data_IF_364218978289
#
_entry.id   IF_364218978289
#
_cell.length_a   1.000
_cell.length_b   1.000
_cell.length_c   1.000
_cell.angle_alpha   90.00
_cell.angle_beta   90.00
_cell.angle_gamma   90.00
#
_symmetry.space_group_name_H-M   'P 1'
#
loop_
_entity.id
_entity.type
_entity.pdbx_description
1 polymer ?
#
# COMPACT_ATOMS: atom_id res chain seq x y z
N UNK A 1 0.19 -22.88 12.93
CA UNK A 1 0.88 -23.04 11.88
C UNK A 1 0.51 -24.33 11.04
N UNK A 2 0.44 -25.45 11.31
CA UNK A 2 0.26 -26.79 10.90
C UNK A 2 -1.02 -26.85 10.14
N UNK A 3 -1.86 -26.64 10.82
CA UNK A 3 -3.35 -26.71 10.29
C UNK A 3 -3.76 -25.81 8.86
N UNK A 4 -2.77 -24.18 9.29
CA UNK A 4 -2.77 -23.49 8.10
C UNK A 4 -1.86 -23.85 6.56
N UNK A 5 -1.20 -24.53 6.86
CA UNK A 5 -0.03 -25.14 5.70
C UNK A 5 -0.84 -26.10 5.61
N UNK A 6 -1.25 -27.28 5.95
CA UNK A 6 -1.69 -28.56 5.41
C UNK A 6 -3.52 -27.78 4.66
N UNK A 7 -4.08 -26.67 4.94
CA UNK A 7 -5.43 -26.31 4.12
C UNK A 7 -5.07 -25.81 2.86
N UNK A 8 -3.61 -25.18 2.77
CA UNK A 8 -3.31 -24.37 1.62
C UNK A 8 -2.80 -25.59 0.69
N UNK A 9 -1.75 -26.69 1.59
CA UNK A 9 -1.35 -27.41 0.51
C UNK A 9 -2.27 -28.28 -0.65
N UNK A 10 -3.56 -28.88 0.18
CA UNK A 10 -4.74 -28.92 -0.33
C UNK A 10 -5.44 -28.54 -0.97
N UNK A 11 -5.27 -27.56 -1.46
CA UNK A 11 -5.87 -26.45 -2.26
C UNK A 11 -7.20 -25.59 -1.54
N UNK A 12 -7.45 -25.28 -0.43
CA UNK A 12 -8.58 -25.62 0.33
C UNK A 12 -8.31 -23.85 0.53
N UNK A 13 -8.80 -22.51 0.15
CA UNK A 13 -9.32 -21.61 0.16
C UNK A 13 -9.03 -21.04 1.95
N UNK A 14 -8.07 -20.59 1.97
CA UNK A 14 -8.31 -20.02 3.49
C UNK A 14 -7.37 -18.55 3.46
N UNK A 15 -8.40 -17.30 4.37
CA UNK A 15 -7.78 -16.25 4.42
C UNK A 15 -6.40 -15.78 4.64
N UNK A 16 -6.21 -14.72 3.58
CA UNK A 16 -4.78 -14.25 3.74
C UNK A 16 -4.76 -13.55 5.01
N UNK A 17 -3.65 -14.15 5.80
CA UNK A 17 -3.15 -13.35 6.96
C UNK A 17 -2.22 -12.34 6.55
N UNK A 18 -2.08 -10.81 7.32
CA UNK A 18 -2.21 -9.42 7.42
C UNK A 18 -0.73 -9.70 7.30
N UNK A 19 0.09 -10.67 7.31
CA UNK A 19 1.78 -10.87 7.15
C UNK A 19 1.38 -10.94 5.50
N UNK A 20 0.61 -11.59 5.20
CA UNK A 20 0.59 -12.28 3.59
C UNK A 20 0.20 -10.97 2.71
N UNK A 21 -0.92 -10.45 3.46
CA UNK A 21 -1.12 -8.82 2.67
C UNK A 21 0.13 -7.75 2.87
N UNK A 22 0.71 -7.47 3.95
CA UNK A 22 1.80 -7.20 3.57
C UNK A 22 3.03 -7.26 2.56
N UNK A 23 3.06 -8.81 2.48
CA UNK A 23 3.63 -9.12 1.26
C UNK A 23 3.69 -8.85 0.22
N UNK A 24 1.74 -8.97 0.11
CA UNK A 24 1.34 -8.39 -1.30
C UNK A 24 1.59 -7.34 -1.77
N UNK A 25 1.22 -6.19 -1.11
CA UNK A 25 1.23 -4.61 -1.12
C UNK A 25 2.52 -4.40 -1.41
N UNK A 26 3.73 -5.03 -1.04
CA UNK A 26 4.97 -4.09 -1.57
C UNK A 26 5.11 -4.75 -2.91
N UNK A 27 4.17 -5.39 -3.91
CA UNK A 27 4.27 -5.84 -5.26
C UNK A 27 3.43 -5.08 -5.68
N UNK A 28 2.34 -4.57 -5.27
CA UNK A 28 1.13 -3.62 -6.17
C UNK A 28 1.70 -2.90 -6.84
N UNK A 29 2.64 -2.31 -6.65
CA UNK A 29 3.25 -0.62 -7.31
C UNK A 29 3.95 -1.37 -8.81
N UNK A 30 3.99 -2.39 -8.62
CA UNK A 30 4.77 -2.99 -10.05
C UNK A 30 3.40 -4.08 -10.97
N UNK A 31 2.69 -4.08 -10.79
CA UNK A 31 1.29 -4.67 -11.36
C UNK A 31 0.57 -3.47 -12.20
N UNK A 32 1.57 -3.03 -13.48
CA UNK A 32 0.86 -2.22 -14.26
C UNK A 32 0.89 -2.94 -14.93
N UNK A 33 -0.58 -2.95 -15.85
CA UNK A 33 -1.31 -1.99 -16.15
C UNK A 33 -2.76 -2.40 -15.21
N UNK A 34 -3.02 -3.12 -14.46
CA UNK A 34 -3.86 -3.69 -13.72
C UNK A 34 -3.94 -3.35 -12.02
N UNK A 35 -2.99 -2.29 -11.99
CA UNK A 35 -3.02 -1.17 -10.85
C UNK A 35 -3.71 -1.02 -10.18
N UNK A 36 -4.98 -0.09 -10.71
CA UNK A 36 -6.31 0.19 -10.29
C UNK A 36 -7.19 -0.78 -10.10
N UNK A 37 -7.43 -1.96 -10.56
CA UNK A 37 -8.02 -3.03 -10.47
C UNK A 37 -7.32 -3.99 -8.99
N UNK A 38 -6.12 -3.83 -8.91
CA UNK A 38 -5.78 -4.46 -7.91
C UNK A 38 -5.78 -3.74 -6.49
N UNK A 39 -5.60 -2.56 -6.43
CA UNK A 39 -6.04 -1.35 -5.55
C UNK A 39 -7.53 -1.69 -5.07
N UNK A 40 -8.42 -1.84 -5.91
CA UNK A 40 -9.91 -1.63 -5.48
C UNK A 40 -9.92 -3.04 -4.73
N UNK A 41 -9.19 -4.22 -5.14
CA UNK A 41 -9.65 -5.56 -4.55
C UNK A 41 -8.67 -5.26 -3.00
N UNK A 42 -7.36 -4.87 -2.86
CA UNK A 42 -6.89 -5.10 -1.31
C UNK A 42 -7.14 -4.09 -0.17
N UNK A 43 -7.91 -3.32 -0.64
CA UNK A 43 -8.33 -2.08 -0.02
C UNK A 43 -9.47 -3.01 1.00
N UNK A 44 -10.19 -3.54 0.75
CA UNK A 44 -11.17 -4.57 1.54
C UNK A 44 -10.71 -5.96 2.08
N UNK A 45 -9.46 -5.83 2.19
CA UNK A 45 -8.71 -7.03 2.87
C UNK A 45 -8.72 -7.07 3.94
N UNK A 46 -8.48 -8.11 4.85
CA UNK A 46 -7.30 -7.34 6.35
C UNK A 46 -6.26 -6.69 6.35
N UNK A 47 -5.63 -5.92 7.40
CA UNK A 47 -4.79 -5.05 7.35
C UNK A 47 -3.79 -5.07 7.03
N UNK A 48 -2.46 -4.68 6.25
CA UNK A 48 -1.48 -5.66 6.02
C UNK A 48 -0.48 -5.04 7.18
N UNK A 49 0.22 -6.52 7.15
CA UNK A 49 1.64 -6.08 8.22
C UNK A 49 3.06 -5.92 7.92
N UNK A 50 3.68 -4.95 7.60
CA UNK A 50 4.99 -5.23 6.77
C UNK A 50 6.09 -6.15 7.95
N UNK A 51 6.75 -6.87 7.28
CA UNK A 51 7.77 -7.51 7.99
C UNK A 51 9.13 -6.81 8.36
N UNK A 52 9.49 -5.55 7.14
CA UNK A 52 10.26 -4.80 6.62
C UNK A 52 9.75 -3.45 6.58
N UNK A 53 10.68 -2.28 6.94
CA UNK A 53 10.09 -0.96 6.92
C UNK A 53 9.52 -1.11 5.48
N UNK A 54 8.86 -0.34 4.50
CA UNK A 54 8.25 -0.47 3.58
C UNK A 54 8.73 0.93 2.47
N UNK A 55 10.14 1.21 3.30
CA UNK A 55 11.02 1.98 1.87
C UNK A 55 10.67 2.10 0.47
N UNK A 56 11.06 0.99 0.48
CA UNK A 56 11.12 0.34 -1.11
C UNK A 56 9.54 0.75 -1.89
N UNK A 57 8.85 0.87 -0.91
CA UNK A 57 7.04 1.09 -1.35
C UNK A 57 7.09 2.53 -2.31
N UNK A 58 7.37 3.41 -1.99
CA UNK A 58 7.57 4.89 -1.42
C UNK A 58 8.21 5.00 -3.09
N UNK A 59 9.44 4.28 -3.10
CA UNK A 59 10.47 4.59 -4.54
C UNK A 59 9.95 4.03 -5.41
N UNK A 60 9.09 2.77 -5.46
CA UNK A 60 8.69 2.37 -6.54
C UNK A 60 7.16 2.87 -6.98
N UNK A 61 6.48 3.28 -6.52
CA UNK A 61 5.26 4.85 -6.45
C UNK A 61 5.72 5.51 -7.28
N UNK A 62 6.29 6.23 -7.19
CA UNK A 62 7.79 7.25 -7.94
C UNK A 62 8.51 6.56 -9.05
N UNK A 63 9.06 5.57 -9.00
CA UNK A 63 10.22 5.07 -10.21
C UNK A 63 8.75 5.14 -11.38
N UNK A 64 7.35 4.30 -10.88
CA UNK A 64 6.21 3.93 -11.19
C UNK A 64 5.56 5.13 -11.94
N UNK A 65 5.81 5.99 -11.66
CA UNK A 65 5.16 7.48 -11.88
C UNK A 65 3.24 6.80 -11.77
N UNK A 66 2.92 6.36 -10.37
CA UNK A 66 1.36 5.95 -10.46
C UNK A 66 1.19 6.89 -9.66
N UNK A 67 1.42 7.64 -9.05
CA UNK A 67 0.72 9.24 -8.21
C UNK A 67 0.28 9.80 -9.05
N UNK A 68 0.92 9.68 -10.49
CA UNK A 68 0.90 10.49 -12.02
C UNK A 68 -0.33 10.24 -12.49
N UNK A 69 -0.21 8.98 -12.88
CA UNK A 69 -1.07 8.43 -13.56
C UNK A 69 -2.29 7.88 -12.90
N UNK A 70 -2.36 7.43 -11.83
CA UNK A 70 -3.70 6.85 -11.27
C UNK A 70 -3.88 7.79 -9.65
N UNK A 71 -3.95 9.06 -9.54
CA UNK A 71 -4.06 9.81 -8.30
C UNK A 71 -4.81 9.36 -7.54
N UNK A 72 -5.77 8.81 -7.41
CA UNK A 72 -6.88 8.41 -6.70
C UNK A 72 -6.79 7.15 -5.84
N UNK A 73 -6.44 6.05 -6.47
CA UNK A 73 -5.90 4.81 -6.39
C UNK A 73 -4.86 4.86 -5.93
N UNK A 74 -3.52 5.61 -6.04
CA UNK A 74 -2.52 5.63 -5.17
C UNK A 74 -2.53 6.00 -3.89
N UNK A 75 -3.81 7.45 -3.74
CA UNK A 75 -3.89 7.74 -2.14
C UNK A 75 -4.33 6.44 -1.85
N UNK A 76 -5.84 5.82 -2.09
CA UNK A 76 -6.62 4.94 -1.24
C UNK A 76 -5.64 3.44 -1.19
N UNK A 77 -4.50 3.46 -2.54
CA UNK A 77 -3.25 2.00 -1.54
C UNK A 77 -2.33 2.58 -0.69
N UNK A 78 -1.74 3.87 -0.69
CA UNK A 78 -1.24 4.37 0.30
C UNK A 78 -2.13 4.51 2.02
N UNK A 79 -3.62 4.87 1.84
CA UNK A 79 -3.92 4.94 3.00
C UNK A 79 -4.33 3.23 3.46
N UNK A 80 -4.41 2.45 2.69
CA UNK A 80 -4.54 1.08 3.43
C UNK A 80 -3.54 0.57 3.80
N UNK A 81 -2.22 0.41 2.78
CA UNK A 81 -1.33 0.10 3.02
C UNK A 81 -0.40 0.57 4.56
N UNK A 82 -0.63 2.11 4.43
CA UNK A 82 0.48 2.12 5.94
C UNK A 82 -0.76 2.08 7.21
N UNK A 83 -2.15 1.50 7.05
CA UNK A 83 -2.96 1.54 7.88
C UNK A 83 -2.56 1.13 9.15
N UNK A 84 -1.72 0.07 9.45
CA UNK A 84 -1.11 -0.58 10.20
C UNK A 84 0.60 0.11 10.68
N UNK A 85 0.75 0.59 10.42
CA UNK A 85 2.42 0.88 10.65
C UNK A 85 2.41 1.77 11.18
N UNK A 86 3.35 1.33 11.94
CA UNK A 86 3.87 2.47 13.59
C UNK A 86 4.90 2.37 13.86
N UNK A 87 5.94 2.26 12.64
CA UNK A 87 7.33 2.47 12.93
C UNK A 87 7.50 3.73 12.41
N UNK A 88 8.51 4.81 13.30
CA UNK A 88 8.73 6.04 12.61
C UNK A 88 8.77 6.66 11.85
N UNK A 89 8.26 7.57 11.02
CA UNK A 89 8.59 7.70 9.22
C UNK A 89 9.90 8.91 9.30
N UNK A 90 11.00 7.64 8.67
CA UNK A 90 12.01 8.65 8.11
C UNK A 90 11.99 9.62 7.12
N UNK A 91 11.85 10.65 6.89
CA UNK A 91 12.41 11.36 6.07
C UNK A 91 12.98 11.22 4.69
N UNK A 92 11.93 11.65 3.92
CA UNK A 92 12.56 11.21 2.39
C UNK A 92 12.24 11.79 1.37
N UNK A 93 12.90 12.68 0.89
CA UNK A 93 12.32 13.88 -0.33
C UNK A 93 11.11 13.22 -1.52
N UNK A 94 11.66 11.52 -1.80
CA UNK A 94 10.43 11.23 -2.44
C UNK A 94 9.41 10.97 -2.41
N UNK A 95 9.18 11.20 -0.63
CA UNK A 95 7.55 11.22 -0.11
C UNK A 95 6.85 12.68 -0.40
N UNK A 96 7.71 13.54 -0.02
CA UNK A 96 7.14 15.01 -0.24
C UNK A 96 6.56 15.25 -1.61
N UNK A 97 7.55 15.11 -2.71
CA UNK A 97 6.98 14.68 -3.92
C UNK A 97 5.65 13.84 -4.33
N UNK A 98 5.74 12.78 -3.71
CA UNK A 98 4.47 11.76 -3.59
C UNK A 98 2.79 12.83 -3.22
N UNK A 99 3.48 13.40 -1.69
CA UNK A 99 2.59 13.72 -1.67
C UNK A 99 1.87 15.06 -2.05
N UNK A 100 2.72 15.71 -2.79
CA UNK A 100 2.69 17.08 -3.73
C UNK A 100 1.81 16.74 -4.68
N UNK A 101 2.14 15.30 -5.34
CA UNK A 101 1.26 14.85 -6.76
C UNK A 101 -0.10 14.68 -6.57
N UNK A 102 -0.36 13.89 -5.15
CA UNK A 102 -1.58 13.46 -5.13
C UNK A 102 -2.31 14.39 -4.47
N UNK A 103 -1.69 15.61 -3.43
CA UNK A 103 -2.57 16.12 -2.60
C UNK A 103 -3.43 17.51 -3.95
N UNK A 104 -3.11 17.23 -5.34
CA UNK A 104 -3.25 18.19 -5.75
C UNK A 104 -4.65 17.54 -6.81
N UNK A 105 -4.56 15.85 -6.32
CA UNK A 105 -5.37 15.21 -7.44
C UNK A 105 -6.98 14.49 -6.37
N UNK A 106 -6.46 14.54 -5.67
CA UNK A 106 -7.45 13.94 -4.78
C UNK A 106 -8.45 15.07 -3.84
N UNK A 107 -9.41 14.48 -3.08
CA UNK A 107 -10.36 15.10 -1.81
C UNK A 107 -9.52 15.90 -1.02
N UNK A 108 -9.89 17.05 -0.12
CA UNK A 108 -9.12 17.64 1.03
C UNK A 108 -9.32 16.89 1.96
N UNK A 109 -10.34 15.39 1.94
CA UNK A 109 -10.78 14.61 3.26
C UNK A 109 -9.57 13.93 3.44
N UNK A 110 -9.20 13.39 2.00
CA UNK A 110 -8.47 12.06 1.83
C UNK A 110 -6.51 12.50 2.00
N UNK A 111 -6.50 14.00 1.48
CA UNK A 111 -4.96 14.92 1.50
C UNK A 111 -5.05 14.73 3.03
N UNK A 112 -5.57 14.84 4.35
CA UNK A 112 -5.45 14.91 5.53
C UNK A 112 -4.75 13.75 6.43
N UNK A 113 -5.96 12.54 5.73
CA UNK A 113 -4.90 11.25 6.18
C UNK A 113 -3.54 11.31 5.81
N UNK A 114 -3.25 11.33 4.47
CA UNK A 114 -2.15 11.17 3.95
C UNK A 114 -1.20 12.15 4.49
N UNK A 115 -1.45 13.31 4.96
CA UNK A 115 -0.57 14.31 5.71
C UNK A 115 0.28 13.54 6.92
N UNK A 116 -0.77 12.91 7.30
CA UNK A 116 -0.28 12.49 9.11
C UNK A 116 0.71 11.33 8.80
N UNK A 117 0.52 10.53 7.92
CA UNK A 117 1.18 9.39 7.02
C UNK A 117 2.12 9.42 6.83
N UNK A 118 2.45 10.36 6.04
CA UNK A 118 3.65 11.19 5.05
C UNK A 118 4.58 12.04 4.88
N UNK A 119 3.99 13.10 6.24
CA UNK A 119 4.83 14.48 6.53
C UNK A 119 5.48 14.35 7.83
N UNK A 120 4.67 13.51 8.65
CA UNK A 120 5.10 13.69 10.17
C UNK A 120 5.97 12.09 10.66
#
# INVERSE_FOLDING_TARGET
>A
MKKYLSRRINGIPVELSSTEMGAIVEWVPELKPVFPDVVDLIVNCPEPVFSQSPRILYWRISEEKLAETYPEETAAFLIYALKGEKRPFYYDDKKKELYNIISRSISPERVKVLKDQLIE
#
